data_IF_381003463763
#
_entry.id   IF_381003463763
#
_cell.length_a   1.000
_cell.length_b   1.000
_cell.length_c   1.000
_cell.angle_alpha   90.00
_cell.angle_beta   90.00
_cell.angle_gamma   90.00
#
_symmetry.space_group_name_H-M   'P 1'
#
loop_
_entity.id
_entity.type
_entity.pdbx_description
1 polymer ?
#
# COMPACT_ATOMS: atom_id res chain seq x y z
N UNK A 1 -17.06 73.70 -21.81
CA UNK A 1 -16.00 73.15 -23.38
C UNK A 1 -14.51 72.77 -21.32
N UNK A 2 -14.55 71.47 -21.04
CA UNK A 2 -13.43 70.98 -20.05
C UNK A 2 -14.29 69.69 -19.54
N UNK A 3 -13.21 68.66 -20.47
CA UNK A 3 -13.62 67.08 -19.84
C UNK A 3 -12.64 66.68 -18.97
N UNK A 4 -12.70 65.21 -18.44
CA UNK A 4 -11.80 64.80 -17.18
C UNK A 4 -12.51 64.61 -15.64
N UNK A 5 -12.62 63.48 -15.53
CA UNK A 5 -11.67 62.03 -15.58
C UNK A 5 -12.51 60.90 -15.34
N UNK A 6 -12.89 60.06 -16.01
CA UNK A 6 -13.43 59.01 -15.64
C UNK A 6 -12.30 58.18 -15.21
N UNK A 7 -11.77 57.48 -14.14
CA UNK A 7 -10.84 57.17 -13.16
C UNK A 7 -11.18 55.68 -13.53
N UNK A 8 -10.82 54.76 -14.33
CA UNK A 8 -11.64 53.55 -14.56
C UNK A 8 -9.96 52.45 -13.64
N UNK A 9 -10.01 52.36 -12.91
CA UNK A 9 -9.03 51.56 -12.02
C UNK A 9 -9.01 50.21 -13.14
N UNK A 10 -8.43 49.61 -13.37
CA UNK A 10 -8.35 48.43 -14.37
C UNK A 10 -6.88 47.65 -13.24
N UNK A 11 -8.44 47.19 -12.23
CA UNK A 11 -7.71 45.81 -11.16
C UNK A 11 -7.57 44.73 -12.07
N UNK A 12 -6.24 44.45 -12.30
CA UNK A 12 -5.88 43.46 -13.09
C UNK A 12 -5.72 42.00 -12.43
N UNK A 13 -7.34 41.30 -12.68
CA UNK A 13 -7.92 40.15 -12.18
C UNK A 13 -6.55 39.21 -12.36
N UNK A 14 -5.45 38.66 -11.57
CA UNK A 14 -4.71 37.67 -11.72
C UNK A 14 -5.47 36.62 -11.75
N UNK A 15 -6.11 35.70 -12.79
CA UNK A 15 -6.50 35.05 -12.72
C UNK A 15 -5.83 33.65 -11.51
N UNK A 16 -6.60 32.97 -11.03
CA UNK A 16 -6.25 32.27 -9.92
C UNK A 16 -5.85 30.85 -10.50
N UNK A 17 -4.59 30.28 -10.07
CA UNK A 17 -3.69 29.29 -10.40
C UNK A 17 -5.04 28.15 -10.79
N UNK A 18 -4.50 27.48 -12.10
CA UNK A 18 -5.12 26.15 -12.78
C UNK A 18 -4.80 25.14 -12.30
N UNK A 19 -5.07 23.70 -12.36
CA UNK A 19 -4.28 22.57 -12.45
C UNK A 19 -4.04 21.62 -13.48
N UNK A 20 -3.02 21.71 -13.47
CA UNK A 20 -2.48 20.53 -14.65
C UNK A 20 -4.11 19.42 -15.48
N UNK A 21 -3.81 19.36 -16.56
CA UNK A 21 -5.40 18.50 -17.08
C UNK A 21 -5.37 17.17 -16.36
N UNK A 22 -4.04 16.54 -16.60
CA UNK A 22 -3.58 15.17 -15.99
C UNK A 22 -4.41 15.20 -14.18
N UNK A 23 -4.04 16.28 -13.69
CA UNK A 23 -4.51 16.17 -12.52
C UNK A 23 -5.77 16.14 -11.91
N UNK A 24 -6.57 15.23 -11.17
CA UNK A 24 -7.93 15.19 -10.21
C UNK A 24 -7.97 15.59 -8.96
N UNK A 25 -8.24 16.54 -7.92
CA UNK A 25 -8.25 16.04 -7.07
C UNK A 25 -9.70 16.26 -6.41
N UNK A 26 -10.24 14.84 -5.93
CA UNK A 26 -11.93 15.25 -4.83
C UNK A 26 -11.87 15.12 -3.46
N UNK A 27 -11.88 16.05 -3.08
CA UNK A 27 -12.52 16.15 -1.34
C UNK A 27 -13.25 15.02 -0.75
N UNK A 28 -13.19 13.92 -0.30
CA UNK A 28 -14.50 13.60 0.18
C UNK A 28 -15.11 13.94 1.51
N UNK A 29 -13.62 14.35 1.99
CA UNK A 29 -14.00 14.98 3.50
C UNK A 29 -13.45 16.17 3.64
N UNK A 30 -13.54 17.37 4.13
CA UNK A 30 -13.05 18.40 4.55
C UNK A 30 -13.00 20.17 3.21
N UNK A 31 -12.06 20.71 3.43
CA UNK A 31 -12.17 21.42 1.89
C UNK A 31 -11.71 21.34 1.09
N UNK A 32 -12.00 22.38 -0.17
CA UNK A 32 -10.87 21.66 -1.65
C UNK A 32 -9.91 21.92 -1.07
N UNK A 33 -9.30 21.39 -1.98
CA UNK A 33 -7.49 21.47 -2.33
C UNK A 33 -7.42 22.85 -2.66
N UNK A 34 -6.10 24.10 -1.87
CA UNK A 34 -5.87 24.95 -2.76
C UNK A 34 -5.16 24.47 -3.61
N UNK A 35 -4.91 25.12 -4.46
CA UNK A 35 -3.95 25.19 -5.79
C UNK A 35 -3.24 26.36 -6.03
N UNK A 36 -1.66 25.91 -5.58
CA UNK A 36 -0.67 26.68 -5.50
C UNK A 36 -0.19 27.07 -7.02
N UNK A 37 -0.24 25.87 -8.14
CA UNK A 37 0.51 25.89 -9.28
C UNK A 37 0.04 24.61 -9.83
N UNK A 38 0.02 24.56 -11.37
CA UNK A 38 -0.24 23.44 -12.13
C UNK A 38 -0.05 22.33 -11.83
N UNK A 39 1.02 22.17 -10.98
CA UNK A 39 1.36 20.79 -10.42
C UNK A 39 2.00 20.98 -8.76
N UNK A 40 0.73 21.67 -8.22
CA UNK A 40 1.28 22.06 -6.98
C UNK A 40 0.11 22.34 -6.24
N UNK A 41 -0.33 21.48 -5.17
CA UNK A 41 -1.33 21.58 -4.52
C UNK A 41 -1.18 21.50 -2.72
N UNK A 42 -2.33 22.41 -1.82
CA UNK A 42 -1.94 21.93 -0.51
C UNK A 42 -3.63 21.62 0.06
N UNK A 43 -3.78 20.33 0.63
CA UNK A 43 -4.31 19.81 1.15
C UNK A 43 -4.86 20.41 3.02
N UNK A 44 -5.57 20.42 3.32
CA UNK A 44 -6.13 20.75 4.58
C UNK A 44 -6.74 19.35 5.39
N UNK A 45 -7.04 19.54 6.53
CA UNK A 45 -7.63 18.50 7.34
C UNK A 45 -9.22 17.81 6.79
N UNK A 46 -8.73 15.99 6.20
CA UNK A 46 -9.85 15.94 5.52
C UNK A 46 -9.24 14.53 4.48
N UNK A 47 -10.10 14.21 4.14
CA UNK A 47 -9.88 12.93 3.05
C UNK A 47 -10.05 13.18 1.51
N UNK A 48 -8.99 12.56 0.95
CA UNK A 48 -8.81 13.20 -0.29
C UNK A 48 -8.58 12.24 -1.26
N UNK A 49 -9.10 11.79 -2.26
CA UNK A 49 -8.71 11.63 -3.72
C UNK A 49 -7.92 12.17 -4.96
N UNK A 50 -6.51 11.50 -5.04
CA UNK A 50 -5.57 12.47 -5.57
C UNK A 50 -5.51 11.32 -7.03
N UNK A 51 -5.66 11.77 -8.07
CA UNK A 51 -5.47 11.25 -9.13
C UNK A 51 -4.51 11.77 -10.62
N UNK A 52 -3.48 11.26 -10.84
CA UNK A 52 -2.65 11.73 -11.40
C UNK A 52 -2.83 10.90 -13.05
N UNK A 53 -3.09 11.12 -14.13
CA UNK A 53 -3.09 10.19 -15.41
C UNK A 53 -1.63 10.45 -15.48
N UNK A 54 -1.11 9.26 -16.64
CA UNK A 54 0.10 9.55 -17.15
C UNK A 54 -0.08 10.34 -18.28
N UNK A 55 1.00 10.62 -17.98
CA UNK A 55 1.34 12.02 -18.91
C UNK A 55 2.64 12.19 -19.47
N UNK A 56 3.51 12.81 -20.42
CA UNK A 56 4.64 12.64 -21.34
C UNK A 56 5.87 13.65 -20.92
N UNK A 57 5.34 14.31 -19.64
CA UNK A 57 6.90 14.93 -18.95
C UNK A 57 7.31 14.75 -17.75
N UNK A 58 8.48 15.25 -17.56
CA UNK A 58 8.86 15.13 -16.26
C UNK A 58 8.17 15.61 -14.74
N UNK A 59 6.61 16.51 -15.15
CA UNK A 59 6.33 16.95 -13.50
C UNK A 59 5.77 15.53 -12.61
N UNK A 60 5.90 15.78 -11.72
CA UNK A 60 5.41 15.41 -10.47
C UNK A 60 4.10 15.97 -9.63
N UNK A 61 2.85 16.07 -9.65
CA UNK A 61 1.93 15.99 -8.47
C UNK A 61 2.72 16.45 -7.05
N UNK A 62 2.69 18.02 -6.99
CA UNK A 62 3.34 17.80 -5.24
C UNK A 62 2.43 18.46 -4.13
N UNK A 63 1.96 17.42 -3.17
CA UNK A 63 1.11 17.64 -2.79
C UNK A 63 1.52 18.15 -1.28
N UNK A 64 1.40 19.50 -0.85
CA UNK A 64 1.58 19.95 0.48
C UNK A 64 0.46 19.37 1.62
N UNK A 65 1.05 18.91 3.08
CA UNK A 65 -0.11 18.70 4.12
C UNK A 65 0.67 19.22 5.50
N UNK A 66 0.03 19.23 5.95
CA UNK A 66 0.52 19.48 7.30
C UNK A 66 1.58 18.68 7.87
N UNK A 67 1.69 16.93 7.09
CA UNK A 67 2.21 15.96 7.72
C UNK A 67 3.55 16.11 6.88
N UNK A 68 3.40 16.61 5.71
CA UNK A 68 4.79 16.30 4.89
C UNK A 68 4.32 16.32 2.98
N UNK A 69 4.75 15.97 2.48
CA UNK A 69 4.30 16.20 1.07
C UNK A 69 4.65 14.76 0.45
N UNK A 70 2.95 14.97 -0.26
CA UNK A 70 3.55 13.67 -1.09
C UNK A 70 3.68 13.74 -3.12
N UNK A 71 4.74 12.85 -3.46
CA UNK A 71 4.80 13.65 -5.04
C UNK A 71 4.39 12.47 -5.46
N UNK A 72 3.66 12.59 -6.73
CA UNK A 72 2.78 11.47 -7.16
C UNK A 72 3.18 11.59 -8.87
N UNK A 73 3.90 10.89 -9.54
CA UNK A 73 4.27 11.06 -10.46
C UNK A 73 3.38 10.68 -11.54
N UNK A 74 2.51 9.61 -11.36
CA UNK A 74 1.28 8.99 -12.13
C UNK A 74 0.48 7.75 -11.18
N UNK A 75 -1.29 7.66 -11.24
CA UNK A 75 -1.59 6.91 -10.57
C UNK A 75 -2.82 7.23 -9.38
N UNK A 76 -3.34 7.01 -8.59
CA UNK A 76 -4.55 7.12 -7.65
C UNK A 76 -3.66 7.30 -6.44
N UNK A 77 -3.88 7.89 -5.41
CA UNK A 77 -3.46 8.03 -3.92
C UNK A 77 -4.73 8.60 -3.04
N UNK A 78 -4.99 8.03 -1.83
CA UNK A 78 -5.84 8.30 -1.38
C UNK A 78 -5.18 8.88 -0.36
N UNK A 79 -5.24 10.11 0.08
CA UNK A 79 -4.69 10.97 1.34
C UNK A 79 -5.56 11.19 2.34
N UNK A 80 -5.37 11.19 3.84
CA UNK A 80 -5.69 11.72 4.60
C UNK A 80 -4.96 12.31 5.40
N UNK A 81 -5.30 13.40 6.02
CA UNK A 81 -4.91 14.86 7.12
C UNK A 81 -5.45 14.67 8.05
N UNK A 82 -4.75 14.76 9.28
CA UNK A 82 -5.43 14.80 10.17
C UNK A 82 -4.57 15.81 11.57
N UNK A 83 -4.61 16.81 11.35
CA UNK A 83 -3.81 18.03 12.15
C UNK A 83 -2.20 17.86 11.27
N UNK A 84 -1.51 17.24 11.89
CA UNK A 84 -0.14 17.06 11.71
C UNK A 84 0.29 15.38 11.67
N UNK A 85 -1.04 14.36 11.27
CA UNK A 85 -0.89 13.46 10.34
C UNK A 85 -0.81 13.34 9.17
N UNK A 86 -0.06 12.65 8.45
CA UNK A 86 -0.88 13.01 7.00
C UNK A 86 -0.52 11.11 6.73
N UNK A 87 -1.68 10.47 6.07
CA UNK A 87 -1.80 9.29 5.69
C UNK A 87 -1.70 9.17 4.24
N UNK A 88 -0.86 8.12 3.28
CA UNK A 88 -0.89 8.40 2.14
C UNK A 88 -1.10 6.95 2.19
N UNK A 89 -1.82 6.63 0.76
CA UNK A 89 -2.08 5.57 0.36
C UNK A 89 -2.52 5.17 -0.94
N UNK A 90 -1.30 4.76 -1.53
CA UNK A 90 -1.13 4.42 -3.31
C UNK A 90 -1.60 3.16 -2.98
N UNK A 91 -2.90 3.61 -4.76
CA UNK A 91 -3.89 2.45 -4.44
C UNK A 91 -3.59 1.89 -5.94
N UNK A 92 -2.96 2.76 -7.14
CA UNK A 92 -2.44 2.22 -8.45
C UNK A 92 -1.26 3.40 -8.56
N UNK A 93 0.10 3.19 -9.15
CA UNK A 93 1.00 3.93 -10.01
C UNK A 93 2.04 4.28 -8.90
N UNK A 94 2.91 5.47 -9.07
CA UNK A 94 3.76 5.82 -8.79
C UNK A 94 3.65 6.85 -8.00
N UNK A 95 4.25 6.85 -6.52
CA UNK A 95 4.36 7.88 -5.25
C UNK A 95 5.32 8.13 -4.79
N UNK A 96 5.81 8.65 -4.18
CA UNK A 96 6.83 9.19 -2.61
C UNK A 96 6.43 9.79 -1.73
N UNK A 97 6.32 9.63 -0.45
CA UNK A 97 5.90 10.55 0.55
C UNK A 97 7.30 11.37 1.17
N UNK A 98 7.41 12.35 1.33
CA UNK A 98 8.44 13.20 1.87
C UNK A 98 8.14 13.89 3.29
N UNK A 99 8.77 13.48 4.32
CA UNK A 99 8.50 13.90 5.71
C UNK A 99 8.63 15.23 5.63
N UNK A 100 8.39 15.74 6.31
CA UNK A 100 9.10 17.35 7.49
C UNK A 100 10.85 17.29 7.20
N UNK A 101 10.90 16.61 7.51
CA UNK A 101 12.72 16.32 7.46
C UNK A 101 13.35 16.09 6.17
N UNK A 102 12.81 15.92 5.07
CA UNK A 102 13.07 15.94 3.67
C UNK A 102 13.22 14.38 3.64
N UNK A 103 13.02 13.61 4.25
CA UNK A 103 13.40 12.01 4.39
C UNK A 103 12.45 11.60 2.95
N UNK A 104 13.02 10.65 1.80
CA UNK A 104 11.94 10.02 0.93
C UNK A 104 11.59 8.55 1.17
N UNK A 105 10.13 8.54 1.26
CA UNK A 105 10.40 6.81 0.68
C UNK A 105 9.24 6.63 -0.23
N UNK A 106 9.32 5.57 -1.19
CA UNK A 106 8.37 5.66 -1.99
C UNK A 106 7.36 4.89 -1.48
N UNK A 107 6.07 5.32 -1.69
CA UNK A 107 4.62 4.38 -1.35
C UNK A 107 4.58 2.85 -2.12
N UNK A 108 4.25 2.21 -1.46
CA UNK A 108 4.22 0.71 -2.01
C UNK A 108 2.37 0.90 -2.36
N UNK A 109 2.26 -0.04 -3.45
CA UNK A 109 0.45 0.17 -3.93
C UNK A 109 0.15 -0.77 -2.88
N UNK A 110 -0.88 -0.16 -2.05
CA UNK A 110 -2.07 -0.72 -0.89
C UNK A 110 -2.37 -2.24 -1.53
N UNK A 111 -2.87 -3.01 -0.98
CA UNK A 111 -4.09 -4.11 -0.98
C UNK A 111 -5.02 -3.60 -1.43
N UNK A 112 -6.09 -4.07 -2.70
CA UNK A 112 -7.21 -3.72 -3.06
C UNK A 112 -8.06 -4.32 -1.76
N UNK A 113 -9.09 -3.48 -1.10
CA UNK A 113 -9.61 -3.54 0.29
C UNK A 113 -10.53 -5.07 0.32
N UNK A 114 -10.79 -5.97 -0.98
CA UNK A 114 -11.28 -7.23 -1.17
C UNK A 114 -10.09 -8.32 -0.77
N UNK A 115 -8.56 -7.78 -1.51
CA UNK A 115 -7.53 -8.44 -1.22
C UNK A 115 -7.29 -8.26 0.59
N UNK A 116 -7.36 -7.65 1.75
CA UNK A 116 -6.99 -8.30 2.79
C UNK A 116 -7.97 -9.43 3.69
N UNK A 117 -7.17 -9.64 4.30
CA UNK A 117 -7.99 -10.51 5.13
C UNK A 117 -9.09 -9.85 6.13
N UNK A 118 -9.85 -10.60 6.24
CA UNK A 118 -10.73 -10.04 6.89
C UNK A 118 -10.67 -10.30 8.69
N UNK A 119 -10.48 -9.38 9.47
CA UNK A 119 -10.02 -9.89 10.61
C UNK A 119 -10.90 -10.83 12.06
N UNK A 120 -11.83 -10.61 11.33
CA UNK A 120 -13.40 -11.07 11.87
C UNK A 120 -13.57 -12.84 11.46
N UNK A 121 -13.13 -12.85 10.14
CA UNK A 121 -12.86 -14.03 9.46
C UNK A 121 -12.83 -15.69 10.70
N UNK A 122 -13.31 -16.52 9.93
CA UNK A 122 -12.67 -17.95 10.69
C UNK A 122 -11.94 -18.08 9.85
N UNK A 123 -11.03 -19.02 10.87
CA UNK A 123 -10.12 -19.88 10.04
C UNK A 123 -10.06 -20.86 8.97
N UNK A 124 -11.11 -20.97 8.40
CA UNK A 124 -11.23 -22.09 7.28
C UNK A 124 -12.33 -20.84 6.00
N UNK A 125 -12.65 -19.49 6.73
CA UNK A 125 -13.24 -18.28 5.49
C UNK A 125 -12.16 -17.62 5.19
N UNK A 126 -11.15 -17.63 6.11
CA UNK A 126 -9.66 -17.42 5.46
C UNK A 126 -8.92 -17.78 4.65
N UNK A 127 -8.77 -19.08 4.94
CA UNK A 127 -8.67 -20.82 3.48
C UNK A 127 -9.06 -20.49 2.51
N UNK A 128 -10.30 -20.41 2.71
CA UNK A 128 -11.28 -20.35 1.32
C UNK A 128 -11.16 -19.30 1.05
N UNK A 129 -10.79 -18.16 1.34
CA UNK A 129 -10.56 -16.71 0.92
C UNK A 129 -9.30 -17.03 -0.08
N UNK A 130 -8.20 -17.70 0.49
CA UNK A 130 -6.60 -17.58 0.00
C UNK A 130 -6.76 -18.46 -1.09
N UNK A 131 -7.95 -19.42 -1.29
CA UNK A 131 -7.89 -20.11 -2.36
C UNK A 131 -8.50 -19.83 -3.33
N UNK A 132 -9.80 -18.97 -3.19
CA UNK A 132 -10.40 -17.88 -4.19
C UNK A 132 -8.99 -16.71 -4.84
N UNK A 133 -8.33 -16.51 -3.68
CA UNK A 133 -7.40 -15.64 -4.51
C UNK A 133 -6.11 -15.67 -5.36
N UNK A 134 -5.67 -17.45 -5.29
CA UNK A 134 -5.10 -17.72 -5.89
C UNK A 134 -5.87 -18.49 -7.39
N UNK A 135 -6.62 -18.58 -6.98
CA UNK A 135 -8.01 -19.07 -8.32
C UNK A 135 -7.74 -17.65 -9.12
N UNK A 136 -7.82 -16.90 -9.03
CA UNK A 136 -7.52 -15.61 -9.55
C UNK A 136 -6.06 -14.90 -9.96
N UNK A 137 -5.56 -15.73 -9.47
CA UNK A 137 -3.94 -15.43 -9.97
C UNK A 137 -3.52 -14.78 -9.00
N UNK A 138 -4.00 -14.13 -7.88
CA UNK A 138 -3.65 -12.89 -7.24
C UNK A 138 -2.92 -13.57 -5.92
N UNK A 139 -1.73 -14.05 -6.33
CA UNK A 139 -1.03 -14.39 -5.51
C UNK A 139 -0.57 -13.88 -4.28
N UNK A 140 0.00 -12.69 -4.94
CA UNK A 140 0.35 -11.65 -3.58
C UNK A 140 -0.68 -11.54 -2.29
N UNK A 141 -2.04 -11.94 -2.42
CA UNK A 141 -2.87 -11.27 -1.66
C UNK A 141 -3.08 -12.57 -1.12
N UNK A 142 -3.10 -13.09 -1.41
CA UNK A 142 -3.55 -15.18 -0.74
C UNK A 142 -2.46 -15.23 0.22
N UNK A 143 -1.10 -14.85 -0.30
CA UNK A 143 0.02 -14.86 0.91
C UNK A 143 -0.44 -13.63 1.89
N UNK A 144 -0.82 -12.68 1.72
CA UNK A 144 -1.40 -12.16 3.21
C UNK A 144 -2.31 -12.77 3.79
N UNK A 145 -3.43 -13.31 3.23
CA UNK A 145 -4.55 -14.09 3.82
C UNK A 145 -4.16 -15.13 4.33
N UNK A 146 -3.03 -16.07 4.18
CA UNK A 146 -2.36 -17.17 4.88
C UNK A 146 -1.38 -16.57 5.98
N UNK A 147 -0.48 -15.77 5.48
CA UNK A 147 0.72 -14.94 6.88
C UNK A 147 -0.70 -14.87 7.65
N UNK A 148 -1.42 -14.04 7.98
CA UNK A 148 -2.70 -13.33 8.74
C UNK A 148 -3.27 -14.90 9.39
N UNK A 149 -3.75 -16.10 8.40
CA UNK A 149 -4.30 -17.03 9.00
C UNK A 149 -3.54 -17.58 9.92
N UNK A 150 -2.22 -17.94 10.06
CA UNK A 150 -1.33 -18.57 10.80
C UNK A 150 -0.89 -17.51 11.95
N UNK A 151 -0.87 -16.53 11.67
CA UNK A 151 -0.24 -15.51 13.07
C UNK A 151 -1.52 -15.55 14.20
N UNK A 152 -2.73 -15.48 13.37
CA UNK A 152 -4.38 -14.93 14.25
C UNK A 152 -4.55 -15.56 14.82
N UNK A 153 -4.61 -17.92 14.22
CA UNK A 153 -5.18 -18.69 14.04
C UNK A 153 -4.22 -19.63 14.50
N UNK A 154 -2.65 -19.33 15.49
CA UNK A 154 -1.77 -20.11 15.03
C UNK A 154 -2.09 -22.09 15.31
N UNK A 155 -3.39 -21.89 16.37
CA UNK A 155 -3.84 -23.66 16.64
C UNK A 155 -4.60 -24.65 16.09
N UNK A 156 -5.13 -23.89 14.66
CA UNK A 156 -6.33 -23.90 14.19
C UNK A 156 -5.92 -24.72 13.07
N UNK A 157 -6.66 -26.04 13.20
CA UNK A 157 -6.58 -27.19 11.54
C UNK A 157 -6.07 -26.48 10.36
N UNK A 158 -6.87 -25.22 9.77
CA UNK A 158 -6.58 -24.69 8.58
C UNK A 158 -4.94 -23.84 8.68
N UNK A 159 -4.85 -23.33 10.02
CA UNK A 159 -3.17 -22.79 9.75
C UNK A 159 -2.30 -23.90 9.76
N UNK A 160 -2.15 -24.69 9.94
CA UNK A 160 -1.52 -25.80 9.27
C UNK A 160 -1.37 -26.03 8.04
N UNK A 161 -1.97 -26.14 7.38
CA UNK A 161 -2.12 -26.29 5.94
C UNK A 161 -1.27 -25.25 5.20
N UNK A 162 -2.09 -23.49 5.57
CA UNK A 162 -1.33 -22.91 5.30
C UNK A 162 0.00 -22.19 5.41
N UNK A 163 0.77 -22.79 6.70
CA UNK A 163 1.60 -22.89 6.70
C UNK A 163 2.70 -23.42 5.44
N UNK A 164 2.11 -24.40 5.07
CA UNK A 164 2.80 -25.41 4.00
C UNK A 164 2.67 -24.41 2.57
N UNK A 165 1.34 -24.07 2.33
CA UNK A 165 0.91 -23.35 1.25
C UNK A 165 1.75 -21.92 1.18
N UNK A 166 1.91 -21.02 2.65
CA UNK A 166 2.70 -20.07 2.65
C UNK A 166 3.86 -20.24 2.30
N UNK A 167 4.62 -21.01 2.56
CA UNK A 167 5.71 -21.55 1.86
C UNK A 167 6.34 -21.94 0.56
N UNK A 168 5.40 -22.56 -0.03
CA UNK A 168 5.32 -22.66 -1.30
C UNK A 168 5.16 -21.70 -2.17
N UNK A 169 4.05 -20.88 -1.98
CA UNK A 169 3.99 -19.54 -2.60
C UNK A 169 4.96 -18.23 -2.55
N UNK A 170 5.79 -18.88 -1.02
CA UNK A 170 6.70 -17.71 -1.14
C UNK A 170 7.59 -17.88 -1.73
N UNK A 171 8.05 -19.29 -1.58
CA UNK A 171 9.29 -19.94 -2.48
C UNK A 171 9.03 -19.46 -4.14
N UNK A 172 8.00 -19.34 -4.84
CA UNK A 172 7.31 -19.33 -6.15
C UNK A 172 7.71 -17.60 -6.47
N UNK A 173 7.42 -16.91 -5.37
CA UNK A 173 7.50 -15.04 -5.86
C UNK A 173 9.13 -14.52 -4.97
N UNK A 174 10.17 -16.23 -5.09
CA UNK A 174 11.54 -15.80 -4.62
C UNK A 174 11.83 -15.34 -3.57
N UNK A 175 10.73 -15.10 -2.66
CA UNK A 175 10.98 -15.02 -1.31
C UNK A 175 11.68 -15.91 -0.57
N UNK A 176 12.69 -16.43 -0.87
CA UNK A 176 13.38 -17.82 -0.36
C UNK A 176 13.28 -17.73 1.22
N UNK A 177 14.20 -16.38 2.38
CA UNK A 177 13.71 -16.60 3.73
C UNK A 177 12.93 -16.43 4.33
N UNK A 178 11.93 -16.06 3.85
CA UNK A 178 10.55 -16.13 4.53
C UNK A 178 9.84 -17.39 4.02
N UNK A 179 10.18 -18.41 3.29
CA UNK A 179 9.61 -19.43 2.87
C UNK A 179 10.38 -20.41 3.96
N UNK A 180 11.84 -20.28 3.89
CA UNK A 180 12.28 -20.60 5.00
C UNK A 180 11.86 -20.62 6.40
N UNK A 181 11.60 -19.59 6.76
CA UNK A 181 10.72 -19.20 7.72
C UNK A 181 9.74 -20.17 8.42
N UNK A 182 8.83 -19.91 6.96
CA UNK A 182 7.21 -20.37 7.10
C UNK A 182 7.57 -22.21 7.46
N UNK A 183 8.12 -23.12 6.91
CA UNK A 183 8.44 -24.34 6.48
C UNK A 183 9.56 -24.72 8.07
N UNK A 184 10.45 -23.92 8.63
CA UNK A 184 10.86 -24.47 9.90
C UNK A 184 9.61 -23.67 11.19
N UNK A 185 8.41 -22.66 11.04
CA UNK A 185 7.90 -22.53 11.84
C UNK A 185 7.13 -23.70 11.74
N UNK A 186 6.53 -24.69 10.88
CA UNK A 186 5.93 -25.73 10.72
C UNK A 186 6.40 -26.69 11.16
N UNK A 187 8.03 -27.14 11.49
CA UNK A 187 7.91 -28.01 12.36
C UNK A 187 8.08 -27.78 13.71
N UNK A 188 8.30 -26.37 13.91
CA UNK A 188 8.59 -26.27 15.41
C UNK A 188 7.20 -26.53 16.08
N UNK A 189 6.00 -25.70 15.47
CA UNK A 189 5.02 -25.95 16.24
C UNK A 189 3.94 -27.58 16.09
N UNK A 190 4.56 -28.53 14.92
CA UNK A 190 3.39 -29.73 14.52
C UNK A 190 4.83 -30.75 14.77
N UNK A 191 5.25 -31.04 15.63
CA UNK A 191 6.05 -31.87 15.64
C UNK A 191 5.80 -33.49 15.43
N UNK A 192 4.47 -34.08 16.27
CA UNK A 192 4.13 -34.94 15.66
C UNK A 192 3.46 -35.55 14.72
N UNK A 193 3.90 -34.83 13.49
CA UNK A 193 3.40 -35.39 12.00
C UNK A 193 4.23 -35.89 10.58
N UNK A 194 5.18 -36.72 11.54
CA UNK A 194 6.30 -37.33 11.01
C UNK A 194 6.20 -37.94 9.06
N UNK A 195 4.63 -37.70 8.94
CA UNK A 195 4.45 -38.06 7.62
C UNK A 195 4.60 -36.64 6.61
N UNK A 196 4.68 -35.58 7.14
CA UNK A 196 5.34 -34.39 6.12
C UNK A 196 6.18 -33.72 6.87
N UNK A 197 7.08 -34.29 7.93
CA UNK A 197 8.20 -33.83 8.59
C UNK A 197 9.29 -33.67 7.92
N UNK A 198 9.33 -35.24 7.23
CA UNK A 198 10.40 -35.74 5.72
C UNK A 198 10.21 -34.40 4.72
N UNK A 199 9.16 -34.45 4.34
CA UNK A 199 9.04 -33.45 3.06
C UNK A 199 9.38 -31.76 3.18
N UNK A 200 8.83 -31.49 4.30
CA UNK A 200 9.18 -29.93 4.94
C UNK A 200 10.80 -30.09 5.01
N UNK A 201 11.25 -30.67 5.95
CA UNK A 201 13.04 -30.89 6.18
C UNK A 201 13.73 -30.93 4.76
N UNK A 202 13.16 -32.06 4.02
CA UNK A 202 13.53 -31.68 2.43
C UNK A 202 13.46 -30.47 1.67
N UNK A 203 11.92 -29.97 1.64
CA UNK A 203 11.89 -28.70 1.10
C UNK A 203 13.23 -27.59 2.00
N UNK A 204 13.06 -27.48 3.07
CA UNK A 204 13.91 -26.43 3.35
C UNK A 204 15.50 -26.43 3.24
N UNK A 205 16.02 -28.02 2.83
CA UNK A 205 17.30 -28.41 3.04
C UNK A 205 17.19 -27.70 1.29
N UNK A 206 16.52 -28.06 0.32
CA UNK A 206 16.33 -27.45 -1.03
C UNK A 206 16.68 -25.93 -1.12
N UNK A 207 16.14 -25.47 -0.14
CA UNK A 207 16.36 -23.53 0.08
C UNK A 207 17.21 -23.02 0.55
N UNK A 208 18.49 -23.92 1.39
CA UNK A 208 19.85 -23.68 1.85
C UNK A 208 19.65 -23.32 2.97
N UNK A 209 20.87 -22.28 3.62
CA UNK A 209 21.05 -22.43 4.38
C UNK A 209 20.62 -20.82 4.81
N UNK A 210 19.96 -19.44 5.73
CA UNK A 210 19.74 -18.02 5.26
C UNK A 210 19.69 -17.83 7.20
N UNK A 211 19.04 -16.40 7.35
CA UNK A 211 18.51 -15.58 8.60
C UNK A 211 18.20 -16.63 9.23
N UNK A 212 18.12 -16.30 11.13
CA UNK A 212 17.55 -17.06 12.03
C UNK A 212 16.05 -16.49 11.44
N UNK A 213 14.80 -17.57 11.77
CA UNK A 213 13.70 -17.13 12.11
C UNK A 213 13.44 -16.26 13.41
N UNK A 214 11.90 -15.09 13.33
CA UNK A 214 11.30 -14.76 14.58
C UNK A 214 9.89 -14.83 13.98
N UNK A 215 9.08 -16.52 14.18
CA UNK A 215 8.15 -16.99 13.21
C UNK A 215 8.15 -16.67 11.90
N UNK A 216 7.38 -15.84 11.55
CA UNK A 216 7.95 -15.54 9.35
C UNK A 216 8.99 -14.89 9.17
N UNK A 217 9.11 -14.02 10.06
CA UNK A 217 10.02 -13.01 9.55
C UNK A 217 11.52 -13.39 10.21
N UNK A 218 12.42 -13.12 9.15
CA UNK A 218 13.85 -13.68 8.82
C UNK A 218 14.84 -12.41 9.38
N UNK A 219 15.40 -12.71 10.18
CA UNK A 219 16.76 -12.07 11.37
C UNK A 219 17.81 -11.73 10.88
#
# INVERSE_FOLDING_TARGET
>A
MEPVATNSSEAAHVAAPALAAAVRVVAEEGPPAGVRDAWQIELGDGRYDVTVAAHAGPELLRVDTAGGTVEIAQGRVVIIVAGTRTEAELRTGVATWIAKGGARTPLAVAPAEDDAPDPKASPSDLARQADALLAAGRRDAAIRVLDFLVTAHPDSPPARAALLDLARLLKAASRTDEARCAYALYLERYPGKEQLADEVEGALGRLGPGPACTGLRPR
#
